data_IF_917899403211
#
_entry.id   IF_917899403211
#
_cell.length_a   1.000
_cell.length_b   1.000
_cell.length_c   1.000
_cell.angle_alpha   90.00
_cell.angle_beta   90.00
_cell.angle_gamma   90.00
#
_symmetry.space_group_name_H-M   'P 1'
#
loop_
_entity.id
_entity.type
_entity.pdbx_description
1 polymer ?
#
# COMPACT_ATOMS: atom_id res chain seq x y z
N UNK A 1 -7.01 28.77 -0.69
CA UNK A 1 -6.89 27.62 -0.18
C UNK A 1 -6.64 26.90 -1.78
N UNK A 2 -5.01 27.12 -1.55
CA UNK A 2 -4.85 25.75 -2.92
C UNK A 2 -4.75 24.41 -3.08
N UNK A 3 -5.91 23.75 -3.23
CA UNK A 3 -6.59 22.45 -3.14
C UNK A 3 -5.07 21.72 -4.46
N UNK A 4 -4.22 21.64 -3.48
CA UNK A 4 -2.77 20.67 -4.04
C UNK A 4 -3.89 19.33 -4.83
N UNK A 5 -4.40 19.43 -6.04
CA UNK A 5 -4.71 17.82 -6.80
C UNK A 5 -3.03 17.17 -7.05
N UNK A 6 -2.72 16.43 -5.83
CA UNK A 6 -2.09 15.41 -6.31
C UNK A 6 -2.50 14.61 -7.22
N UNK A 7 -2.00 15.21 -8.54
CA UNK A 7 -2.17 14.44 -9.90
C UNK A 7 -0.78 13.04 -10.13
N UNK A 8 -1.09 12.39 -10.06
CA UNK A 8 -0.08 11.20 -10.39
C UNK A 8 1.20 11.71 -11.20
N UNK A 9 1.95 12.30 -10.82
CA UNK A 9 2.71 12.63 -12.08
C UNK A 9 3.20 11.65 -12.84
N UNK A 10 2.85 12.47 -14.07
CA UNK A 10 2.67 12.03 -15.13
C UNK A 10 4.15 11.29 -15.72
N UNK A 11 5.49 11.68 -15.16
CA UNK A 11 6.32 11.19 -14.80
C UNK A 11 6.67 9.67 -14.44
N UNK A 12 5.88 9.34 -13.22
CA UNK A 12 5.68 7.67 -12.66
C UNK A 12 5.47 6.89 -14.38
N UNK A 13 4.50 6.54 -15.11
CA UNK A 13 4.37 5.44 -15.87
C UNK A 13 5.74 5.81 -17.12
N UNK A 14 5.79 7.09 -16.94
CA UNK A 14 7.30 7.14 -17.89
C UNK A 14 8.18 7.19 -17.70
N UNK A 15 8.91 6.80 -16.48
CA UNK A 15 9.95 6.24 -15.50
C UNK A 15 9.84 4.89 -15.69
N UNK A 16 8.37 4.16 -15.28
CA UNK A 16 8.19 2.78 -15.56
C UNK A 16 8.41 2.04 -17.15
N UNK A 17 8.23 2.45 -17.79
CA UNK A 17 8.45 2.23 -19.22
C UNK A 17 10.07 2.55 -19.51
N UNK A 18 10.94 3.59 -19.05
CA UNK A 18 12.13 3.56 -19.38
C UNK A 18 13.41 2.75 -18.57
N UNK A 19 12.84 2.14 -17.21
CA UNK A 19 13.38 1.42 -16.45
C UNK A 19 12.80 -0.36 -17.13
N UNK A 20 11.74 -0.61 -17.85
CA UNK A 20 11.56 -1.77 -18.12
C UNK A 20 12.32 -2.10 -19.79
N UNK A 21 12.01 -1.13 -20.37
CA UNK A 21 12.71 -0.96 -22.17
C UNK A 21 14.24 -1.40 -21.56
N UNK A 22 15.03 -0.01 -20.47
CA UNK A 22 16.09 -0.55 -20.66
C UNK A 22 17.02 -1.82 -19.59
N UNK A 23 15.74 -2.54 -19.04
CA UNK A 23 16.05 -3.32 -18.29
C UNK A 23 16.18 -4.71 -19.22
N UNK A 24 14.99 -4.82 -20.44
CA UNK A 24 15.16 -5.34 -21.66
C UNK A 24 16.11 -5.36 -22.68
N UNK A 25 16.17 -3.95 -22.70
CA UNK A 25 17.95 -4.24 -23.83
C UNK A 25 18.80 -4.28 -23.05
N UNK A 26 19.23 -3.96 -21.69
CA UNK A 26 20.48 -4.01 -20.88
C UNK A 26 21.30 -5.77 -21.00
N UNK A 27 20.49 -6.63 -21.26
CA UNK A 27 20.35 -8.20 -21.33
C UNK A 27 21.14 -8.48 -22.60
N UNK A 28 20.16 -8.31 -23.78
CA UNK A 28 21.38 -8.72 -24.92
C UNK A 28 22.44 -7.29 -25.24
N UNK A 29 22.25 -6.03 -25.09
CA UNK A 29 23.74 -5.21 -24.81
C UNK A 29 24.74 -5.76 -24.25
N UNK A 30 24.77 -6.41 -22.92
CA UNK A 30 25.79 -6.69 -22.02
C UNK A 30 26.27 -8.19 -22.60
N UNK A 31 25.89 -9.04 -22.91
CA UNK A 31 26.10 -10.05 -23.75
C UNK A 31 26.74 -9.96 -25.05
N UNK A 32 26.33 -8.71 -25.77
CA UNK A 32 27.11 -8.35 -26.99
C UNK A 32 28.52 -7.86 -26.91
N UNK A 33 28.86 -7.47 -25.65
CA UNK A 33 29.99 -6.43 -24.94
C UNK A 33 30.70 -6.95 -24.26
N UNK A 34 30.61 -8.22 -23.32
CA UNK A 34 31.20 -8.51 -22.52
C UNK A 34 31.38 -10.07 -22.54
N UNK A 35 32.61 -10.75 -22.03
CA UNK A 35 32.57 -12.17 -22.54
C UNK A 35 31.85 -13.18 -21.47
N UNK A 36 32.00 -14.05 -21.50
CA UNK A 36 31.24 -15.04 -20.48
C UNK A 36 32.18 -15.06 -19.32
N UNK A 37 33.28 -15.07 -18.93
CA UNK A 37 34.62 -14.84 -17.94
C UNK A 37 34.45 -13.36 -17.09
N UNK A 38 34.03 -12.32 -18.03
CA UNK A 38 33.92 -11.35 -17.58
C UNK A 38 32.37 -11.30 -16.64
N UNK A 39 31.30 -11.68 -17.12
CA UNK A 39 30.14 -11.94 -16.35
C UNK A 39 30.45 -12.73 -15.19
N UNK A 40 30.90 -13.99 -15.27
CA UNK A 40 31.31 -14.56 -13.85
C UNK A 40 31.82 -13.95 -12.49
N UNK A 41 33.08 -12.75 -13.25
CA UNK A 41 33.81 -12.51 -12.38
C UNK A 41 32.70 -10.91 -12.03
N UNK A 42 31.70 -10.41 -12.49
CA UNK A 42 31.47 -9.36 -11.86
C UNK A 42 29.32 -9.69 -12.02
N UNK A 43 28.95 -10.18 -10.65
CA UNK A 43 27.87 -10.13 -10.83
C UNK A 43 27.11 -9.34 -10.73
N UNK A 44 27.36 -7.79 -10.47
CA UNK A 44 26.67 -6.76 -10.69
C UNK A 44 26.40 -6.39 -12.03
N UNK A 45 27.20 -6.63 -13.12
CA UNK A 45 26.78 -6.50 -14.62
C UNK A 45 25.91 -7.73 -14.84
N UNK A 46 25.96 -8.98 -14.52
CA UNK A 46 24.98 -10.01 -14.76
C UNK A 46 23.26 -9.72 -13.82
N UNK A 47 23.26 -9.26 -12.82
CA UNK A 47 22.22 -8.51 -11.95
C UNK A 47 21.31 -7.38 -12.11
N UNK A 48 22.08 -6.61 -13.50
CA UNK A 48 21.75 -4.84 -13.89
C UNK A 48 20.05 -5.29 -14.85
N UNK A 49 20.06 -6.18 -15.59
CA UNK A 49 19.01 -6.41 -16.25
C UNK A 49 17.76 -6.90 -15.32
N UNK A 50 18.33 -7.42 -14.80
CA UNK A 50 17.22 -7.83 -13.63
C UNK A 50 17.01 -6.96 -12.42
N UNK A 51 17.76 -6.35 -11.98
CA UNK A 51 17.57 -4.93 -10.92
C UNK A 51 16.57 -4.10 -11.63
N UNK A 52 16.76 -3.93 -13.14
CA UNK A 52 16.13 -3.15 -13.82
C UNK A 52 14.83 -3.17 -14.12
N UNK A 53 14.58 -4.58 -14.69
CA UNK A 53 13.06 -5.00 -14.49
C UNK A 53 12.32 -5.28 -13.02
N UNK A 54 12.63 -5.47 -12.46
CA UNK A 54 12.16 -5.62 -10.78
C UNK A 54 12.10 -4.49 -10.01
N UNK A 55 12.53 -3.19 -10.35
CA UNK A 55 12.44 -1.75 -10.03
C UNK A 55 11.50 -1.06 -10.68
N UNK A 56 11.31 -1.82 -12.25
CA UNK A 56 10.19 -1.14 -13.11
C UNK A 56 8.96 -1.71 -12.38
N UNK A 57 8.52 -3.38 -12.18
CA UNK A 57 7.59 -3.85 -11.89
C UNK A 57 7.00 -3.52 -10.63
N UNK A 58 8.49 -2.85 -9.36
CA UNK A 58 7.75 -2.27 -7.63
C UNK A 58 7.37 -0.87 -8.47
N UNK A 59 7.68 -0.01 -9.37
CA UNK A 59 7.14 1.53 -9.72
C UNK A 59 6.06 1.33 -10.11
N UNK A 60 5.54 0.22 -10.92
CA UNK A 60 4.01 -0.02 -11.30
C UNK A 60 3.09 -0.61 -10.63
N UNK A 61 3.77 -0.94 -9.53
CA UNK A 61 2.73 -1.82 -8.23
C UNK A 61 2.16 -0.60 -7.57
N UNK A 62 3.58 0.05 -7.09
CA UNK A 62 3.29 1.07 -6.60
C UNK A 62 2.24 2.35 -6.91
N UNK A 63 2.16 2.73 -8.19
CA UNK A 63 1.55 3.78 -8.98
C UNK A 63 0.08 2.62 -9.31
N UNK A 64 0.09 1.55 -9.10
CA UNK A 64 -1.13 0.70 -9.42
C UNK A 64 -2.13 0.96 -7.58
N UNK A 65 -1.39 0.84 -6.39
CA UNK A 65 -1.86 1.09 -5.62
C UNK A 65 -2.44 2.58 -5.30
N UNK A 66 -1.79 3.81 -5.31
CA UNK A 66 -1.55 4.79 -5.79
C UNK A 66 -2.84 5.19 -6.58
N UNK A 67 -3.57 4.89 -7.64
CA UNK A 67 -4.24 5.00 -8.72
C UNK A 67 -5.74 4.19 -7.78
N UNK A 68 -5.77 3.45 -7.20
CA UNK A 68 -6.96 2.25 -6.58
C UNK A 68 -7.26 3.30 -5.32
N UNK A 69 -5.89 3.28 -4.62
CA UNK A 69 -6.37 4.29 -3.20
C UNK A 69 -6.80 5.50 -3.40
N UNK A 70 -7.12 6.32 -4.91
CA UNK A 70 -7.37 7.48 -5.31
C UNK A 70 -9.04 7.18 -5.28
N UNK A 71 -9.43 6.30 -6.61
CA UNK A 71 -10.61 5.65 -6.82
C UNK A 71 -11.51 5.06 -6.03
N UNK A 72 -10.90 4.41 -4.97
CA UNK A 72 -11.81 3.58 -3.56
C UNK A 72 -11.95 4.51 -2.60
N UNK A 73 -11.11 5.29 -2.09
CA UNK A 73 -10.77 6.13 -0.80
C UNK A 73 -12.00 7.29 -0.53
N UNK A 74 -12.74 7.31 0.33
CA UNK A 74 -14.32 8.24 0.45
C UNK A 74 -15.06 7.20 -0.26
N UNK A 75 -15.26 6.54 -0.89
CA UNK A 75 -16.09 5.95 -1.61
C UNK A 75 -16.88 4.33 -1.05
N UNK A 76 -15.95 3.95 -0.31
CA UNK A 76 -16.81 2.49 0.33
C UNK A 76 -16.92 2.83 1.69
N UNK A 77 -18.04 2.02 2.44
CA UNK A 77 -18.61 1.68 3.51
C UNK A 77 -17.86 1.17 4.52
N UNK A 78 -17.10 1.35 5.59
CA UNK A 78 -16.60 0.66 6.53
C UNK A 78 -17.05 -0.60 7.09
N UNK A 79 -18.55 -0.88 6.47
CA UNK A 79 -18.58 -2.43 6.73
C UNK A 79 -17.68 -3.40 5.37
N UNK A 80 -17.91 -2.76 4.28
CA UNK A 80 -17.78 -3.50 2.81
C UNK A 80 -15.81 -3.58 3.24
N UNK A 81 -15.44 -2.38 3.77
CA UNK A 81 -14.24 -2.20 4.00
C UNK A 81 -13.29 -3.37 5.21
N UNK A 82 -14.30 -3.57 6.13
CA UNK A 82 -13.62 -4.38 7.24
C UNK A 82 -14.19 -5.94 6.71
N UNK A 83 -14.65 -6.16 5.73
CA UNK A 83 -15.55 -7.95 5.24
C UNK A 83 -14.29 -7.98 4.49
N UNK A 84 -13.89 -7.36 3.74
CA UNK A 84 -12.64 -7.53 2.05
C UNK A 84 -11.69 -7.53 3.20
N UNK A 85 -11.75 -7.00 4.25
CA UNK A 85 -10.11 -7.24 5.33
C UNK A 85 -9.95 -8.45 5.51
N UNK A 86 -11.14 -8.75 5.74
CA UNK A 86 -11.22 -10.07 6.58
C UNK A 86 -10.71 -11.26 6.02
N UNK A 87 -11.72 -11.17 4.96
CA UNK A 87 -11.71 -12.31 3.69
C UNK A 87 -9.87 -12.41 3.18
N UNK A 88 -9.09 -11.38 2.96
CA UNK A 88 -8.13 -10.90 2.48
C UNK A 88 -7.33 -11.77 3.44
N UNK A 89 -7.03 -11.32 5.12
CA UNK A 89 -6.52 -12.05 5.97
C UNK A 89 -7.04 -13.69 6.18
N UNK A 90 -8.12 -13.70 5.75
CA UNK A 90 -8.30 -15.23 5.96
C UNK A 90 -8.20 -16.06 4.73
N UNK A 91 -8.04 -15.30 3.51
CA UNK A 91 -7.09 -16.18 2.07
C UNK A 91 -5.63 -16.37 3.14
N UNK A 92 -5.27 -15.21 3.23
CA UNK A 92 -3.50 -15.57 3.89
C UNK A 92 -3.65 -16.77 4.56
N UNK A 93 -3.88 -16.77 5.92
CA UNK A 93 -4.02 -17.64 6.39
C UNK A 93 -3.75 -18.93 5.99
N UNK A 94 -5.19 -19.34 5.34
CA UNK A 94 -5.16 -20.41 4.59
C UNK A 94 -4.31 -20.58 3.51
N UNK A 95 -3.71 -19.83 2.82
CA UNK A 95 -2.60 -19.82 1.83
C UNK A 95 -1.39 -20.36 2.63
N UNK A 96 -0.91 -20.03 3.96
CA UNK A 96 0.30 -20.37 5.23
C UNK A 96 -0.37 -21.53 5.28
N UNK A 97 -1.54 -22.27 5.66
CA UNK A 97 -1.79 -23.56 5.75
C UNK A 97 -1.48 -24.30 4.90
N UNK A 98 -1.94 -23.53 3.41
CA UNK A 98 -1.83 -24.86 2.54
C UNK A 98 -0.34 -25.40 1.99
N UNK A 99 0.43 -23.83 2.48
CA UNK A 99 2.25 -24.14 1.81
C UNK A 99 2.76 -24.58 2.80
N UNK A 100 2.50 -24.80 4.43
CA UNK A 100 2.72 -25.37 5.34
C UNK A 100 2.53 -27.36 5.49
N UNK A 101 1.60 -27.49 4.46
CA UNK A 101 1.43 -29.35 4.29
C UNK A 101 2.81 -30.07 3.44
N UNK A 102 3.29 -30.87 4.76
CA UNK A 102 4.50 -31.68 3.88
C UNK A 102 4.06 -32.83 3.23
N UNK A 103 2.65 -33.42 3.19
CA UNK A 103 2.45 -34.27 2.48
C UNK A 103 1.68 -34.40 1.01
N UNK A 104 1.05 -33.19 0.84
CA UNK A 104 0.51 -32.03 -0.67
C UNK A 104 0.94 -31.38 -1.12
N UNK A 105 2.07 -31.79 -2.00
CA UNK A 105 2.47 -31.20 -3.30
C UNK A 105 1.73 -29.84 -3.92
N UNK A 106 0.47 -30.66 -4.14
CA UNK A 106 -0.59 -29.93 -5.00
C UNK A 106 -1.07 -28.16 -3.80
N UNK A 107 -1.10 -28.58 -2.41
CA UNK A 107 -1.08 -27.51 -1.90
C UNK A 107 -0.73 -26.65 -1.42
N UNK A 108 0.83 -27.15 -1.69
CA UNK A 108 2.01 -26.04 -1.63
C UNK A 108 1.79 -25.01 -2.73
N UNK A 109 1.61 -25.52 -4.31
CA UNK A 109 1.20 -25.14 -5.39
C UNK A 109 0.22 -23.86 -5.43
N UNK A 110 -0.77 -24.61 -4.80
CA UNK A 110 -2.52 -23.47 -4.35
C UNK A 110 -2.12 -22.41 -3.93
N UNK A 111 -1.38 -23.10 -2.46
CA UNK A 111 -1.36 -21.94 -0.95
C UNK A 111 -0.49 -21.08 -0.93
N UNK A 112 0.52 -21.18 -2.26
CA UNK A 112 1.37 -20.14 -2.51
C UNK A 112 0.68 -19.54 -3.14
N UNK A 113 0.42 -19.47 -4.33
CA UNK A 113 -0.79 -19.05 -5.43
C UNK A 113 -1.78 -17.91 -4.30
N UNK A 114 -2.57 -18.40 -3.78
CA UNK A 114 -3.05 -18.18 -2.81
C UNK A 114 -2.74 -16.87 -2.21
N UNK A 115 -1.67 -17.86 -1.35
CA UNK A 115 -0.89 -16.15 -0.68
C UNK A 115 -0.25 -14.81 -1.26
N UNK A 116 0.20 -15.59 -2.59
CA UNK A 116 0.89 -13.97 -3.22
C UNK A 116 -0.68 -13.53 -3.62
N UNK A 117 -1.66 -13.97 -4.05
CA UNK A 117 -2.66 -13.21 -4.55
C UNK A 117 -3.76 -12.48 -3.04
N UNK A 118 -3.86 -12.98 -2.22
CA UNK A 118 -4.35 -12.78 -1.17
C UNK A 118 -3.36 -11.61 -0.34
N UNK A 119 -2.45 -11.42 -0.51
CA UNK A 119 -1.13 -10.59 0.27
C UNK A 119 -0.92 -9.02 -0.69
N UNK A 120 -0.55 -9.52 -2.25
CA UNK A 120 -0.65 -8.75 -2.94
C UNK A 120 -2.12 -7.47 -2.90
N UNK A 121 -3.28 -8.51 -3.14
CA UNK A 121 -4.38 -7.36 -2.67
C UNK A 121 -4.48 -7.33 -0.99
N UNK A 122 -4.00 -7.40 -0.24
CA UNK A 122 -4.04 -6.98 0.99
C UNK A 122 -3.35 -5.40 0.99
N UNK A 123 -1.98 -5.66 0.62
CA UNK A 123 -1.44 -4.28 0.02
C UNK A 123 -1.98 -3.14 -0.05
N UNK A 124 -2.60 -3.45 -1.74
CA UNK A 124 -3.39 -2.71 -2.02
C UNK A 124 -4.78 -1.93 -1.29
N UNK A 125 -5.68 -3.04 -0.55
CA UNK A 125 -6.74 -2.51 0.52
C UNK A 125 -6.15 -2.07 1.54
N UNK A 126 -5.29 -2.18 2.10
CA UNK A 126 -4.86 -2.10 3.35
C UNK A 126 -4.53 -0.27 2.69
N UNK A 127 -4.14 0.19 1.48
CA UNK A 127 -4.06 1.93 1.41
C UNK A 127 -5.28 2.66 1.43
N UNK A 128 -6.27 1.79 1.29
CA UNK A 128 -7.67 2.70 0.67
C UNK A 128 -8.20 3.18 1.75
N UNK A 129 -8.53 4.26 2.47
CA UNK A 129 -9.32 4.75 3.49
C UNK A 129 -10.64 5.01 3.25
N UNK A 130 -11.59 4.29 4.11
CA UNK A 130 -13.03 3.83 4.23
C UNK A 130 -13.22 5.54 4.07
N UNK A 131 -14.81 5.47 4.02
CA UNK A 131 -15.12 6.66 4.30
C UNK A 131 -15.67 7.10 5.67
N UNK A 132 -14.84 7.82 6.38
CA UNK A 132 -15.46 7.94 7.71
C UNK A 132 -16.93 8.23 7.96
N UNK A 133 -17.45 7.40 8.51
CA UNK A 133 -18.66 7.41 9.15
C UNK A 133 -18.64 9.00 9.91
N UNK A 134 -19.01 9.65 9.87
CA UNK A 134 -19.32 10.91 10.69
C UNK A 134 -19.49 10.32 12.08
N UNK A 135 -18.93 10.24 12.92
CA UNK A 135 -18.74 10.42 14.17
C UNK A 135 -19.97 11.30 14.32
N UNK A 136 -21.04 11.30 15.07
CA UNK A 136 -21.31 12.56 15.71
C UNK A 136 -20.95 13.28 16.61
N UNK A 137 -20.04 13.39 16.27
CA UNK A 137 -19.55 14.67 17.49
C UNK A 137 -21.05 15.53 17.98
N UNK A 138 -22.00 15.27 18.06
CA UNK A 138 -22.96 15.77 18.94
C UNK A 138 -22.62 15.75 20.17
N UNK A 139 -22.04 15.02 20.80
CA UNK A 139 -21.62 15.40 21.79
C UNK A 139 -19.64 15.95 22.41
N UNK A 140 -20.04 17.54 21.55
CA UNK A 140 -19.37 18.01 22.88
C UNK A 140 -19.48 18.02 24.33
N UNK A 141 -18.57 17.31 24.85
CA UNK A 141 -18.50 17.45 26.57
C UNK A 141 -19.09 18.88 26.55
N UNK A 142 -20.44 18.61 27.74
CA UNK A 142 -20.33 20.04 28.09
C UNK A 142 -19.33 20.68 29.32
N UNK A 143 -18.59 21.71 28.42
CA UNK A 143 -17.88 22.00 29.40
C UNK A 143 -18.91 22.93 30.70
N UNK A 144 -18.87 22.30 32.09
CA UNK A 144 -19.86 23.24 33.10
C UNK A 144 -19.13 24.79 32.97
N UNK A 145 -20.29 24.97 32.24
CA UNK A 145 -19.95 27.30 32.76
C UNK A 145 -19.57 27.23 33.89
N UNK A 146 -17.91 27.33 34.20
CA UNK A 146 -17.83 27.81 35.59
C UNK A 146 -18.41 28.46 35.66
N UNK A 147 -18.61 28.57 37.45
CA UNK A 147 -20.02 28.87 38.26
C UNK A 147 -19.10 31.11 38.17
N UNK A 148 -19.94 31.64 37.88
CA UNK A 148 -20.05 33.21 37.72
C UNK A 148 -20.26 33.42 39.51
N UNK A 149 -18.78 33.89 39.13
CA UNK A 149 -18.17 34.88 40.96
C UNK A 149 -19.22 35.87 40.81
N UNK A 150 -20.28 35.90 41.03
CA UNK A 150 -21.04 36.65 41.79
C UNK A 150 -20.69 36.39 43.05
N UNK A 151 -19.95 37.12 44.11
CA UNK A 151 -19.67 37.36 45.17
C UNK A 151 -19.49 38.81 45.73
N UNK A 152 -19.87 40.00 45.43
CA UNK A 152 -20.78 40.93 46.67
C UNK A 152 -19.76 41.56 47.08
N UNK A 153 -19.72 43.07 46.39
CA UNK A 153 -19.55 44.28 46.93
C UNK A 153 -20.38 44.34 47.94
N UNK A 154 -20.26 45.03 48.91
CA UNK A 154 -20.78 45.39 49.97
C UNK A 154 -22.05 44.89 50.57
N UNK A 155 -21.72 44.39 51.94
CA UNK A 155 -22.69 45.07 52.84
C UNK A 155 -21.91 44.44 54.30
N UNK A 156 -22.01 45.94 55.25
CA UNK A 156 -22.75 45.26 56.88
C UNK A 156 -20.90 44.70 57.69
N UNK A 157 -20.88 46.43 58.39
CA UNK A 157 -20.19 46.47 59.57
C UNK A 157 -19.33 45.43 60.42
N UNK A 158 -18.35 45.22 61.25
CA UNK A 158 -18.35 46.63 62.88
C UNK A 158 -16.92 46.77 62.55
#
# INVERSE_FOLDING_TARGET
>A
MTKTRLSTPIALPIAIIIFLVLGLIAGPFIRSRATEEQLADNVLLSALPFILIVVAIILAFITLIAIIARLLSNNISPRIFSIVERILIAGIVLGVLGMFQPWVFLAYKYGFLLLLFSTLSFIVWSHIVPRRADVQEGISPVVPSQPEKREVEGERRV
#
